data_IF_449755562213
#
_entry.id   IF_449755562213
#
_cell.length_a   1.000
_cell.length_b   1.000
_cell.length_c   1.000
_cell.angle_alpha   90.00
_cell.angle_beta   90.00
_cell.angle_gamma   90.00
#
_symmetry.space_group_name_H-M   'P 1'
#
loop_
_entity.id
_entity.type
_entity.pdbx_description
1 polymer ?
#
# COMPACT_ATOMS: atom_id res chain seq x y z
N UNK A 1 2.82 -22.44 -9.83
CA UNK A 1 2.07 -21.11 -9.38
C UNK A 1 1.64 -21.35 -7.82
N UNK A 2 1.93 -20.13 -7.65
CA UNK A 2 1.78 -19.97 -5.89
C UNK A 2 0.34 -18.56 -5.62
N UNK A 3 -0.92 -19.26 -5.67
CA UNK A 3 -1.78 -18.01 -4.85
C UNK A 3 -1.62 -18.08 -3.46
N UNK A 4 -1.48 -16.44 -2.93
CA UNK A 4 -1.66 -16.27 -1.64
C UNK A 4 -2.35 -15.33 -1.66
N UNK A 5 -2.46 -14.89 -0.03
CA UNK A 5 -2.89 -13.80 0.91
C UNK A 5 -1.74 -13.37 1.89
N UNK A 6 -1.02 -12.96 1.40
CA UNK A 6 0.17 -12.33 2.70
C UNK A 6 -0.04 -10.91 2.33
N UNK A 7 0.15 -10.73 3.62
CA UNK A 7 0.07 -9.08 4.06
C UNK A 7 0.88 -8.38 4.33
N UNK A 8 1.13 -7.31 4.48
CA UNK A 8 2.60 -6.21 4.46
C UNK A 8 2.88 -6.43 6.08
N UNK A 9 4.53 -6.40 5.71
CA UNK A 9 5.29 -6.16 6.80
C UNK A 9 6.47 -5.91 6.52
N UNK A 10 6.99 -4.58 7.08
CA UNK A 10 7.91 -3.83 7.07
C UNK A 10 9.09 -4.93 6.46
N UNK A 11 9.71 -4.27 5.90
CA UNK A 11 11.09 -4.93 5.16
C UNK A 11 10.74 -6.70 4.40
N UNK A 12 9.70 -6.99 4.66
CA UNK A 12 9.40 -8.90 4.51
C UNK A 12 9.75 -8.99 3.20
N UNK A 13 9.13 -7.99 2.16
CA UNK A 13 9.06 -8.47 0.94
C UNK A 13 10.79 -8.67 0.05
N UNK A 14 11.62 -8.84 0.56
CA UNK A 14 12.87 -8.77 0.36
C UNK A 14 13.63 -10.95 0.32
N UNK A 15 13.19 -10.95 1.84
CA UNK A 15 12.70 -12.40 2.16
C UNK A 15 11.89 -13.17 1.33
N UNK A 16 10.80 -12.80 0.90
CA UNK A 16 10.01 -13.36 0.00
C UNK A 16 10.09 -13.77 -1.73
N UNK A 17 10.89 -12.49 -2.07
CA UNK A 17 11.52 -12.29 -3.47
C UNK A 17 12.72 -13.06 -3.32
N UNK A 18 13.77 -13.39 -2.72
CA UNK A 18 15.04 -14.21 -2.06
C UNK A 18 14.57 -15.51 -2.44
N UNK A 19 13.41 -15.92 -1.63
CA UNK A 19 12.72 -17.50 -1.47
C UNK A 19 12.22 -18.13 -2.91
N UNK A 20 11.92 -17.09 -3.52
CA UNK A 20 11.83 -17.52 -4.77
C UNK A 20 13.10 -17.34 -5.83
N UNK A 21 13.74 -16.75 -5.97
CA UNK A 21 15.11 -16.80 -6.43
C UNK A 21 15.66 -18.26 -5.80
N UNK A 22 15.35 -18.30 -4.80
CA UNK A 22 16.61 -19.70 -4.30
C UNK A 22 15.75 -20.87 -5.04
N UNK A 23 14.73 -20.72 -4.72
CA UNK A 23 13.69 -22.18 -4.95
C UNK A 23 14.38 -22.32 -6.73
N UNK A 24 14.18 -21.56 -7.50
CA UNK A 24 13.98 -21.28 -9.02
C UNK A 24 15.53 -21.80 -9.06
N UNK A 25 16.49 -20.74 -8.48
CA UNK A 25 17.90 -20.79 -9.04
C UNK A 25 18.29 -22.64 -8.66
N UNK A 26 18.25 -22.94 -7.38
CA UNK A 26 18.58 -24.44 -7.05
C UNK A 26 17.70 -25.22 -7.36
N UNK A 27 16.76 -25.64 -8.37
CA UNK A 27 15.66 -26.61 -8.78
C UNK A 27 15.74 -26.44 -10.46
N UNK A 28 15.78 -25.04 -10.88
CA UNK A 28 14.76 -24.62 -12.56
C UNK A 28 13.69 -24.54 -11.97
N UNK A 29 12.93 -23.58 -13.42
CA UNK A 29 11.53 -23.76 -13.66
C UNK A 29 11.00 -22.43 -13.24
N UNK A 30 10.04 -22.11 -13.52
CA UNK A 30 9.14 -21.40 -13.29
C UNK A 30 8.46 -20.96 -12.59
N UNK A 31 8.35 -19.82 -11.66
CA UNK A 31 7.70 -19.76 -10.19
C UNK A 31 6.61 -18.34 -10.59
N UNK A 32 5.50 -18.71 -10.92
CA UNK A 32 4.69 -17.36 -11.03
C UNK A 32 4.09 -17.21 -9.08
N UNK A 33 4.05 -16.29 -8.95
CA UNK A 33 3.06 -15.70 -7.65
C UNK A 33 2.19 -15.01 -7.72
N UNK A 34 1.17 -14.45 -6.89
CA UNK A 34 0.11 -13.79 -7.08
C UNK A 34 -0.48 -13.35 -5.96
N UNK A 35 -0.72 -12.57 -5.40
CA UNK A 35 -0.97 -12.28 -4.22
C UNK A 35 -2.22 -11.23 -4.09
N UNK A 36 -3.53 -10.97 -3.17
CA UNK A 36 -3.78 -9.67 -2.62
C UNK A 36 -3.38 -8.57 -2.38
N UNK A 37 -3.96 -7.83 -3.35
CA UNK A 37 -3.50 -6.52 -3.37
C UNK A 37 -4.25 -5.39 -2.74
N UNK A 38 -4.34 -4.54 -1.30
CA UNK A 38 -5.32 -3.63 -0.45
C UNK A 38 -5.71 -3.91 0.57
N UNK A 39 -6.76 -3.30 1.41
CA UNK A 39 -7.14 -3.92 2.63
C UNK A 39 -8.08 -4.86 2.01
N UNK A 40 -8.94 -5.79 2.83
CA UNK A 40 -10.17 -6.18 2.58
C UNK A 40 -11.19 -6.42 3.83
N UNK A 41 -11.02 -5.10 4.43
CA UNK A 41 -12.01 -4.45 5.76
C UNK A 41 -11.38 -4.82 7.00
N UNK A 42 -10.17 -5.52 6.94
CA UNK A 42 -9.51 -5.83 8.28
C UNK A 42 -8.46 -4.58 8.54
N UNK A 43 -7.54 -5.01 9.22
CA UNK A 43 -6.65 -4.11 9.79
C UNK A 43 -5.48 -4.41 8.99
N UNK A 44 -5.24 -5.11 7.89
CA UNK A 44 -4.10 -5.45 7.24
C UNK A 44 -4.11 -5.14 5.97
N UNK A 45 -3.40 -4.56 5.37
CA UNK A 45 -2.96 -4.37 4.18
C UNK A 45 -2.21 -5.31 3.39
N UNK A 46 -2.76 -6.09 2.26
CA UNK A 46 -2.00 -6.87 1.36
C UNK A 46 -1.23 -6.36 0.24
N UNK A 47 -0.20 -6.62 0.06
CA UNK A 47 1.41 -6.09 -0.37
C UNK A 47 1.45 -6.37 -1.80
N UNK A 48 0.66 -7.14 -2.13
CA UNK A 48 0.82 -7.39 -3.52
C UNK A 48 1.71 -8.49 -3.99
N UNK A 49 2.68 -7.15 -4.60
CA UNK A 49 4.34 -7.81 -5.64
C UNK A 49 4.15 -9.09 -6.41
N UNK A 50 3.14 -9.53 -6.95
CA UNK A 50 2.81 -10.45 -8.00
C UNK A 50 4.01 -10.71 -8.61
N UNK A 51 4.31 -11.64 -8.96
CA UNK A 51 6.01 -11.56 -10.02
C UNK A 51 6.18 -13.15 -10.68
N UNK A 52 6.95 -12.99 -11.67
CA UNK A 52 7.70 -14.41 -12.39
C UNK A 52 9.08 -13.97 -12.50
N UNK A 53 9.20 -15.49 -11.75
CA UNK A 53 10.55 -16.13 -11.72
C UNK A 53 11.02 -17.03 -12.37
N UNK A 54 12.15 -17.16 -13.52
CA UNK A 54 12.24 -17.88 -13.79
C UNK A 54 13.89 -18.67 -13.70
N UNK A 55 14.70 -19.87 -13.53
CA UNK A 55 15.70 -20.19 -13.35
C UNK A 55 16.72 -19.44 -12.26
N UNK A 56 16.00 -18.48 -11.02
CA UNK A 56 16.83 -17.47 -10.27
C UNK A 56 16.58 -16.25 -10.56
N UNK A 57 16.55 -15.88 -11.91
CA UNK A 57 16.08 -14.51 -12.30
C UNK A 57 14.23 -13.76 -12.47
N UNK A 58 14.80 -12.82 -11.59
CA UNK A 58 13.10 -12.21 -11.90
C UNK A 58 12.67 -11.69 -12.78
N UNK A 59 11.87 -11.71 -13.92
CA UNK A 59 11.40 -11.34 -15.38
C UNK A 59 10.16 -10.35 -15.05
N UNK A 60 9.86 -10.27 -14.21
CA UNK A 60 8.29 -9.73 -14.13
C UNK A 60 7.89 -9.20 -12.45
N UNK A 61 7.69 -8.10 -12.14
CA UNK A 61 7.48 -7.84 -10.95
C UNK A 61 6.05 -6.56 -10.96
N UNK A 62 4.92 -6.80 -10.20
CA UNK A 62 4.04 -5.73 -10.05
C UNK A 62 4.34 -5.04 -8.86
N UNK A 63 3.32 -4.08 -8.58
CA UNK A 63 3.97 -3.05 -7.70
C UNK A 63 3.49 -3.84 -6.23
N UNK A 64 4.63 -2.97 -5.27
CA UNK A 64 3.86 -3.33 -3.52
C UNK A 64 2.89 -2.79 -3.65
N UNK A 65 2.76 -1.33 -3.79
CA UNK A 65 1.46 -0.26 -3.30
C UNK A 65 0.72 0.32 -4.32
N UNK A 66 -0.17 -0.10 -4.64
CA UNK A 66 -1.33 0.87 -5.67
C UNK A 66 -2.47 0.62 -5.44
N UNK A 67 -3.30 1.89 -5.97
CA UNK A 67 -4.36 2.41 -5.69
C UNK A 67 -5.22 1.51 -6.68
N UNK A 68 -4.86 0.75 -7.57
CA UNK A 68 -5.49 -0.47 -8.67
C UNK A 68 -6.60 -1.36 -8.10
N UNK A 69 -7.75 -1.73 -8.31
CA UNK A 69 -8.35 -3.21 -7.76
C UNK A 69 -7.81 -3.82 -8.65
N UNK A 70 -7.13 -3.96 -9.77
CA UNK A 70 -6.50 -4.79 -10.44
C UNK A 70 -5.36 -4.89 -11.08
N UNK A 71 -4.53 -5.63 -10.61
CA UNK A 71 -3.06 -5.51 -11.55
C UNK A 71 -2.37 -6.95 -12.08
N UNK A 72 -2.23 -7.03 -13.41
CA UNK A 72 -2.03 -8.02 -14.27
C UNK A 72 -0.51 -8.46 -14.15
N UNK A 73 0.50 -8.96 -14.32
CA UNK A 73 1.58 -9.64 -14.49
C UNK A 73 1.77 -10.37 -15.57
N UNK A 74 2.59 -9.76 -16.32
CA UNK A 74 2.71 -10.74 -18.11
C UNK A 74 4.01 -10.87 -17.76
N UNK A 75 4.56 -12.14 -18.55
CA UNK A 75 5.87 -12.66 -18.75
C UNK A 75 6.02 -13.53 -20.29
N UNK A 76 7.10 -13.80 -20.77
CA UNK A 76 7.42 -14.41 -21.67
C UNK A 76 7.86 -14.92 -21.38
N UNK A 77 8.10 -16.42 -22.03
CA UNK A 77 8.83 -17.23 -21.20
C UNK A 77 9.34 -18.54 -21.93
N UNK A 78 10.31 -19.28 -22.29
CA UNK A 78 11.13 -20.26 -23.12
C UNK A 78 11.35 -21.12 -22.13
N UNK A 79 10.41 -22.18 -22.34
CA UNK A 79 9.77 -23.60 -21.44
C UNK A 79 11.14 -24.59 -22.11
N UNK A 80 12.30 -24.47 -23.24
CA UNK A 80 13.01 -25.28 -23.78
C UNK A 80 14.43 -24.62 -23.03
N UNK A 81 14.33 -23.42 -22.58
CA UNK A 81 15.63 -22.87 -22.22
C UNK A 81 15.34 -23.60 -20.67
N UNK A 82 13.93 -24.00 -19.60
CA UNK A 82 14.11 -23.97 -18.84
C UNK A 82 13.91 -25.34 -18.87
N UNK A 83 14.00 -26.49 -19.55
CA UNK A 83 14.12 -28.10 -19.56
C UNK A 83 15.97 -28.16 -19.98
N UNK A 84 16.62 -26.96 -20.76
CA UNK A 84 17.93 -27.25 -21.00
C UNK A 84 18.38 -27.06 -19.65
N UNK A 85 18.29 -26.44 -19.13
CA UNK A 85 18.54 -25.75 -17.71
C UNK A 85 18.47 -26.39 -16.71
N UNK A 86 17.36 -27.45 -16.40
CA UNK A 86 17.20 -28.81 -15.40
C UNK A 86 18.15 -29.64 -16.31
N UNK A 87 18.51 -30.14 -17.22
CA UNK A 87 18.62 -31.11 -18.31
C UNK A 87 20.37 -30.99 -18.04
N UNK A 88 21.02 -29.73 -17.83
CA UNK A 88 22.09 -30.18 -17.34
C UNK A 88 22.49 -29.98 -16.36
N UNK A 89 21.81 -30.27 -15.49
CA UNK A 89 21.48 -31.10 -13.61
C UNK A 89 21.70 -32.52 -13.54
N UNK A 90 22.94 -33.34 -13.80
CA UNK A 90 22.42 -34.57 -13.56
C UNK A 90 21.97 -35.28 -12.50
N UNK A 91 22.15 -34.47 -11.36
CA UNK A 91 21.50 -35.11 -10.19
C UNK A 91 19.97 -34.77 -9.96
N UNK A 92 19.86 -34.23 -10.92
CA UNK A 92 18.24 -33.87 -10.92
C UNK A 92 17.54 -35.15 -11.50
N UNK A 93 18.47 -35.78 -12.13
CA UNK A 93 17.54 -37.27 -12.76
C UNK A 93 17.91 -37.98 -12.08
N UNK A 94 18.67 -38.61 -11.73
CA UNK A 94 18.70 -39.47 -10.44
C UNK A 94 18.04 -39.33 -9.33
N UNK A 95 17.99 -38.15 -8.85
CA UNK A 95 17.13 -38.03 -8.05
C UNK A 95 15.52 -38.27 -8.54
N UNK A 96 15.18 -38.22 -9.49
CA UNK A 96 14.27 -38.20 -10.14
C UNK A 96 13.36 -39.67 -10.35
N UNK A 97 14.35 -40.18 -10.82
CA UNK A 97 14.11 -42.06 -11.05
C UNK A 97 14.23 -42.53 -9.69
N UNK A 98 14.17 -42.32 -8.72
CA UNK A 98 13.60 -42.55 -7.30
C UNK A 98 12.66 -42.42 -6.46
N UNK A 99 11.67 -41.53 -7.57
CA UNK A 99 10.37 -40.67 -6.89
C UNK A 99 9.27 -41.87 -7.58
N UNK A 100 8.06 -41.34 -7.00
CA UNK A 100 6.90 -41.79 -6.95
C UNK A 100 6.13 -40.97 -8.30
N UNK A 101 5.56 -41.35 -9.60
CA UNK A 101 5.21 -40.76 -10.60
C UNK A 101 4.32 -39.67 -9.53
N UNK A 102 4.30 -38.82 -9.84
CA UNK A 102 2.93 -37.45 -9.73
C UNK A 102 1.60 -37.99 -11.05
N UNK A 103 0.53 -38.10 -9.58
CA UNK A 103 -0.77 -38.05 -10.71
C UNK A 103 -0.75 -36.56 -11.69
N UNK A 104 -1.18 -36.86 -13.00
CA UNK A 104 -1.61 -36.22 -13.86
C UNK A 104 -2.67 -35.80 -14.81
N UNK A 105 -3.19 -34.96 -14.87
CA UNK A 105 -4.38 -34.41 -15.60
C UNK A 105 -4.40 -34.27 -17.27
N UNK A 106 -4.80 -34.58 -17.85
CA UNK A 106 -4.56 -34.52 -19.23
C UNK A 106 -5.52 -33.74 -19.87
N UNK A 107 -5.13 -32.58 -20.25
CA UNK A 107 -5.76 -31.22 -21.03
C UNK A 107 -5.94 -31.03 -22.13
N UNK A 108 -6.99 -30.80 -23.31
CA UNK A 108 -6.49 -30.71 -24.82
C UNK A 108 -6.13 -28.94 -24.62
N UNK A 109 -5.31 -28.66 -24.22
CA UNK A 109 -4.73 -27.26 -24.49
C UNK A 109 -3.02 -27.05 -24.43
N UNK A 110 -3.04 -26.22 -25.79
CA UNK A 110 -1.47 -25.92 -26.37
C UNK A 110 -1.14 -24.70 -25.48
N UNK A 111 0.06 -24.80 -24.44
CA UNK A 111 0.58 -23.55 -23.43
C UNK A 111 1.48 -22.71 -24.45
N UNK A 112 2.22 -23.70 -24.94
CA UNK A 112 3.01 -22.49 -26.02
C UNK A 112 2.50 -22.31 -27.08
N UNK A 113 2.65 -21.25 -27.81
CA UNK A 113 2.59 -20.86 -29.08
C UNK A 113 3.72 -21.21 -29.72
N UNK A 114 3.69 -21.39 -31.61
CA UNK A 114 4.40 -21.73 -32.16
C UNK A 114 5.93 -20.71 -32.76
N UNK A 115 6.84 -21.10 -32.33
CA UNK A 115 8.18 -20.06 -32.34
C UNK A 115 7.64 -19.02 -33.47
N UNK A 116 7.91 -17.54 -33.38
CA UNK A 116 7.60 -16.76 -34.36
C UNK A 116 8.81 -15.78 -33.88
N UNK A 117 9.31 -15.06 -35.15
CA UNK A 117 10.74 -14.14 -34.97
C UNK A 117 10.23 -12.74 -34.60
N UNK A 118 8.74 -12.37 -34.24
CA UNK A 118 8.20 -11.19 -33.51
C UNK A 118 8.39 -11.52 -32.16
N UNK A 119 7.90 -12.75 -31.71
CA UNK A 119 8.33 -13.00 -30.17
C UNK A 119 9.41 -12.07 -29.33
N UNK A 120 9.15 -11.56 -28.17
CA UNK A 120 10.25 -11.02 -27.27
C UNK A 120 9.88 -11.56 -26.21
N UNK A 121 10.85 -12.35 -25.89
CA UNK A 121 10.82 -12.69 -24.31
C UNK A 121 11.14 -12.05 -23.22
N UNK A 122 10.85 -12.16 -22.28
CA UNK A 122 10.81 -11.30 -21.14
C UNK A 122 12.63 -11.52 -20.43
N UNK A 123 12.80 -10.75 -20.61
CA UNK A 123 14.17 -10.75 -19.92
C UNK A 123 14.39 -10.45 -18.30
N UNK A 124 15.79 -10.85 -17.82
CA UNK A 124 16.13 -10.27 -15.90
C UNK A 124 15.48 -8.99 -16.37
N UNK A 125 14.99 -8.77 -15.01
CA UNK A 125 14.47 -7.05 -14.57
C UNK A 125 15.28 -7.19 -13.16
N UNK A 126 15.94 -5.88 -13.19
CA UNK A 126 16.03 -5.29 -11.72
C UNK A 126 15.02 -5.91 -10.83
N UNK A 127 14.72 -6.39 -9.74
CA UNK A 127 14.51 -6.19 -8.66
C UNK A 127 14.02 -4.75 -7.76
N UNK A 128 13.05 -3.93 -7.91
CA UNK A 128 12.61 -2.90 -7.12
C UNK A 128 12.12 -3.16 -5.94
N UNK A 129 13.07 -2.26 -4.98
CA UNK A 129 12.60 -2.32 -3.76
C UNK A 129 12.04 -0.95 -3.00
N UNK A 130 10.97 -0.72 -1.86
CA UNK A 130 10.81 0.56 -1.32
C UNK A 130 11.96 0.47 -0.43
N UNK A 131 12.03 2.07 0.10
CA UNK A 131 13.19 2.05 1.10
C UNK A 131 11.90 1.95 2.60
N UNK A 132 12.36 1.63 3.88
CA UNK A 132 11.48 1.54 4.80
C UNK A 132 10.90 3.11 4.90
N UNK A 133 11.48 4.06 4.57
CA UNK A 133 10.29 5.27 4.68
C UNK A 133 8.85 4.65 3.93
N UNK A 134 9.52 5.15 2.69
CA UNK A 134 8.69 4.93 1.48
C UNK A 134 7.60 3.86 1.68
N UNK A 135 7.84 2.18 2.53
CA UNK A 135 7.26 1.34 2.85
C UNK A 135 5.87 1.86 3.71
N UNK A 136 6.51 3.19 4.74
CA UNK A 136 5.48 3.59 6.13
C UNK A 136 4.92 4.26 5.32
N UNK A 137 4.97 5.51 3.97
CA UNK A 137 4.46 6.30 3.23
C UNK A 137 3.04 5.61 2.93
N UNK A 138 3.75 4.58 1.75
CA UNK A 138 2.70 3.78 0.55
C UNK A 138 1.62 3.00 1.37
N UNK A 139 2.38 2.16 1.92
CA UNK A 139 1.07 0.88 2.94
C UNK A 139 0.40 1.47 3.49
N UNK A 140 0.62 2.45 4.72
CA UNK A 140 -0.74 3.11 5.85
C UNK A 140 -1.38 4.11 4.26
N UNK A 141 -0.51 4.31 3.21
CA UNK A 141 -1.49 5.80 2.20
C UNK A 141 -2.32 5.13 1.62
N UNK A 142 -2.24 3.54 1.08
CA UNK A 142 -3.00 2.89 0.25
C UNK A 142 -4.19 2.30 1.06
N UNK A 143 -3.78 1.78 2.46
CA UNK A 143 -4.46 1.20 3.60
C UNK A 143 -5.85 2.54 3.98
N UNK A 144 -5.35 3.37 3.94
CA UNK A 144 -6.32 4.29 4.30
C UNK A 144 -7.55 5.17 3.34
N UNK A 145 -7.02 5.27 1.79
CA UNK A 145 -7.48 4.98 0.81
C UNK A 145 -8.73 4.16 0.16
N UNK A 146 -8.55 2.72 0.80
CA UNK A 146 -9.02 1.76 0.73
C UNK A 146 -10.38 1.54 1.98
N UNK A 147 -9.68 2.35 3.13
CA UNK A 147 -10.89 2.28 3.93
C UNK A 147 -11.67 3.88 3.36
N UNK A 148 -11.31 4.66 3.50
CA UNK A 148 -12.23 5.49 3.38
C UNK A 148 -13.20 5.22 2.00
N UNK A 149 -12.75 4.66 0.76
CA UNK A 149 -13.25 4.44 -0.20
C UNK A 149 -14.84 3.55 -0.28
N UNK A 150 -14.35 2.75 1.13
CA UNK A 150 -15.17 1.45 0.98
C UNK A 150 -16.15 1.74 2.67
N UNK A 151 -15.98 2.64 3.75
CA UNK A 151 -16.81 2.50 4.63
C UNK A 151 -17.71 3.71 4.50
N UNK A 152 -17.59 4.00 3.40
CA UNK A 152 -18.75 5.59 2.99
C UNK A 152 -18.35 6.72 3.93
N UNK A 153 -17.41 7.09 4.41
CA UNK A 153 -17.46 8.33 5.24
C UNK A 153 -17.01 9.45 4.62
N UNK A 154 -16.77 10.44 4.43
CA UNK A 154 -16.82 11.57 4.08
C UNK A 154 -15.58 11.87 3.74
N UNK A 155 -14.18 11.59 4.88
CA UNK A 155 -12.76 11.97 4.76
C UNK A 155 -12.70 11.61 6.25
N UNK A 156 -11.41 12.22 6.80
CA UNK A 156 -10.80 11.96 7.88
C UNK A 156 -10.44 13.02 9.27
N UNK A 157 -10.85 12.75 10.07
CA UNK A 157 -10.34 14.30 11.26
C UNK A 157 -9.27 13.65 12.51
N UNK A 158 -8.48 14.55 12.25
CA UNK A 158 -7.37 14.14 12.80
C UNK A 158 -7.14 14.96 13.88
N UNK A 159 -6.77 15.16 15.49
CA UNK A 159 -6.31 15.85 16.54
C UNK A 159 -4.43 15.81 15.92
N UNK A 160 -4.57 17.20 15.73
CA UNK A 160 -2.97 17.63 15.29
C UNK A 160 -2.53 18.26 16.21
N UNK A 161 -1.70 17.92 17.16
CA UNK A 161 -0.98 18.31 18.10
C UNK A 161 0.60 19.16 18.00
N UNK A 162 1.27 18.92 16.87
CA UNK A 162 2.53 19.40 16.32
C UNK A 162 3.80 18.71 16.67
N UNK A 163 3.28 17.43 17.39
CA UNK A 163 4.14 16.83 18.02
C UNK A 163 4.15 15.32 16.88
N UNK A 164 5.47 14.50 16.67
CA UNK A 164 6.19 14.25 15.63
C UNK A 164 5.14 12.75 15.14
N UNK A 165 4.26 12.24 15.65
CA UNK A 165 3.17 10.99 15.71
C UNK A 165 1.90 11.14 14.85
N UNK A 166 1.45 12.69 15.39
CA UNK A 166 0.46 13.35 14.76
C UNK A 166 0.77 13.77 13.03
N UNK A 167 2.00 14.16 13.17
CA UNK A 167 2.86 14.75 12.20
C UNK A 167 2.89 13.54 11.09
N UNK A 168 3.48 12.59 11.39
CA UNK A 168 3.42 11.27 10.74
C UNK A 168 1.98 10.92 9.85
N UNK A 169 0.92 10.78 11.20
CA UNK A 169 -0.38 10.35 10.20
C UNK A 169 -1.12 11.91 9.31
N UNK A 170 -0.61 12.63 9.41
CA UNK A 170 -0.77 13.37 8.76
C UNK A 170 -0.48 13.67 7.23
N UNK A 171 1.25 13.15 7.42
CA UNK A 171 2.09 12.95 6.09
C UNK A 171 1.56 11.57 5.38
N UNK A 172 1.00 10.91 6.20
CA UNK A 172 0.71 9.57 5.23
C UNK A 172 -0.57 9.99 4.39
N UNK A 173 -1.53 11.12 5.36
CA UNK A 173 -3.35 11.40 4.73
C UNK A 173 -2.12 12.12 3.46
N UNK A 174 -1.60 12.74 3.68
CA UNK A 174 -0.47 13.75 2.60
C UNK A 174 -0.32 12.61 1.28
N UNK A 175 0.40 11.72 1.56
CA UNK A 175 1.10 11.18 0.61
C UNK A 175 -0.21 10.09 -0.19
N UNK A 176 -1.11 9.88 0.46
CA UNK A 176 -2.72 9.38 -0.40
C UNK A 176 -3.03 10.20 -1.09
N UNK A 177 -3.09 11.16 -0.75
CA UNK A 177 -3.54 12.04 -1.39
C UNK A 177 -3.11 12.52 -2.83
N UNK A 178 -1.38 12.14 -2.88
CA UNK A 178 -0.81 12.50 -3.96
C UNK A 178 -0.81 10.98 -4.58
N UNK A 179 -0.79 10.14 -4.32
CA UNK A 179 -1.20 8.62 -4.72
C UNK A 179 -2.54 8.67 -5.85
N UNK A 180 -3.69 9.72 -5.02
CA UNK A 180 -4.68 9.42 -5.75
C UNK A 180 -4.77 9.94 -6.81
N UNK A 181 -4.46 11.67 -6.90
CA UNK A 181 -4.08 12.45 -8.11
C UNK A 181 -3.42 11.96 -8.68
N UNK A 182 -2.22 11.13 -8.99
CA UNK A 182 -1.31 10.17 -9.11
C UNK A 182 -1.83 9.10 -10.30
N UNK A 183 -2.62 8.53 -9.91
CA UNK A 183 -3.48 7.66 -10.75
C UNK A 183 -4.40 7.93 -11.39
N UNK A 184 -5.13 9.22 -11.13
CA UNK A 184 -6.00 9.81 -11.72
C UNK A 184 -5.52 10.27 -13.46
N UNK A 185 -4.10 10.40 -12.91
CA UNK A 185 -3.12 11.24 -14.13
C UNK A 185 -2.84 10.04 -14.95
N UNK A 186 -2.77 9.24 -14.25
CA UNK A 186 -2.37 7.50 -15.05
C UNK A 186 -3.44 7.18 -15.75
N UNK A 187 -5.05 7.77 -15.80
CA UNK A 187 -5.91 7.31 -16.29
C UNK A 187 -6.92 5.99 -15.54
N UNK A 188 -6.68 6.25 -13.88
CA UNK A 188 -7.53 4.98 -13.58
C UNK A 188 -8.76 5.75 -13.30
N UNK A 189 -9.74 5.15 -14.10
CA UNK A 189 -11.43 5.62 -13.87
C UNK A 189 -11.87 5.13 -12.44
N UNK A 190 -11.64 4.33 -12.33
CA UNK A 190 -12.11 3.55 -10.77
C UNK A 190 -11.80 4.60 -9.64
N UNK A 191 -10.48 5.25 -9.68
CA UNK A 191 -9.83 6.04 -8.35
C UNK A 191 -10.39 7.08 -8.56
N UNK A 192 -10.46 7.38 -9.57
CA UNK A 192 -11.24 8.82 -10.50
C UNK A 192 -12.63 8.74 -10.03
N UNK A 193 -13.00 8.19 -10.32
CA UNK A 193 -14.71 8.22 -9.38
C UNK A 193 -15.12 7.88 -7.98
N UNK A 194 -14.07 7.29 -7.86
CA UNK A 194 -14.15 7.13 -5.97
C UNK A 194 -13.47 8.69 -5.38
N UNK A 195 -12.87 9.07 -6.19
CA UNK A 195 -12.35 10.34 -5.44
C UNK A 195 -13.30 11.74 -5.72
N UNK A 196 -14.13 11.63 -7.11
CA UNK A 196 -15.15 12.72 -7.24
C UNK A 196 -15.99 12.40 -6.04
N UNK A 197 -16.48 11.24 -5.81
CA UNK A 197 -17.90 11.10 -4.76
C UNK A 197 -17.40 11.41 -3.71
N UNK A 198 -16.21 10.93 -2.72
CA UNK A 198 -15.62 11.13 -1.66
C UNK A 198 -15.66 12.48 -1.25
N UNK A 199 -14.54 13.49 -2.39
CA UNK A 199 -14.31 14.68 -2.33
C UNK A 199 -15.49 15.75 -3.05
N UNK A 200 -16.73 14.78 -3.10
CA UNK A 200 -17.90 15.68 -3.74
C UNK A 200 -17.82 16.87 -4.48
N UNK A 201 -17.00 16.23 -5.62
CA UNK A 201 -16.75 17.54 -6.71
C UNK A 201 -18.17 17.36 -7.72
N UNK A 202 -18.76 18.49 -8.26
CA UNK A 202 -19.52 18.73 -8.79
C UNK A 202 -19.05 19.24 -10.56
N UNK A 203 -20.24 18.97 -11.46
CA UNK A 203 -20.23 19.58 -13.07
C UNK A 203 -18.94 18.93 -13.59
N UNK A 204 -18.48 17.69 -13.20
CA UNK A 204 -17.56 16.71 -14.07
C UNK A 204 -15.89 16.99 -13.55
N UNK A 205 -16.16 18.14 -12.51
CA UNK A 205 -14.82 18.18 -11.83
C UNK A 205 -14.35 17.37 -11.02
N UNK A 206 -12.58 17.15 -10.99
CA UNK A 206 -12.11 16.10 -10.48
C UNK A 206 -10.89 16.19 -9.53
N UNK A 207 -9.86 15.81 -8.44
CA UNK A 207 -8.73 16.10 -7.94
C UNK A 207 -7.72 16.80 -9.12
N UNK A 208 -7.07 17.60 -9.78
CA UNK A 208 -5.74 17.70 -10.06
C UNK A 208 -4.61 18.11 -8.94
N UNK A 209 -4.94 18.67 -7.53
CA UNK A 209 -4.35 18.43 -6.76
C UNK A 209 -3.81 18.37 -6.04
N UNK A 210 -2.99 17.54 -4.82
CA UNK A 210 -3.55 16.90 -3.71
C UNK A 210 -3.84 17.59 -2.62
N UNK A 211 -2.98 18.96 -2.57
CA UNK A 211 -3.83 19.69 -1.77
C UNK A 211 -5.18 20.15 -1.60
N UNK A 212 -5.44 20.54 -2.73
CA UNK A 212 -7.17 20.80 -2.72
C UNK A 212 -7.71 19.29 -2.25
N UNK A 213 -6.99 18.32 -3.24
CA UNK A 213 -8.41 17.33 -2.85
C UNK A 213 -7.99 16.72 -0.98
N UNK A 214 -6.74 16.65 -0.35
CA UNK A 214 -6.74 17.10 0.93
C UNK A 214 -7.38 18.01 1.88
N UNK A 215 -7.85 19.20 1.56
CA UNK A 215 -8.94 20.26 2.08
C UNK A 215 -10.10 19.75 2.46
N UNK A 216 -10.75 19.03 1.05
CA UNK A 216 -12.07 18.31 0.77
C UNK A 216 -12.60 17.03 1.71
N UNK A 217 -12.02 16.09 1.98
CA UNK A 217 -11.29 15.23 2.95
C UNK A 217 -10.81 14.82 4.53
N UNK A 218 -9.68 15.81 4.56
CA UNK A 218 -9.00 16.39 5.71
C UNK A 218 -8.88 17.01 6.58
N UNK A 219 -9.65 16.77 7.43
CA UNK A 219 -9.69 17.93 8.80
C UNK A 219 -8.73 17.71 10.09
N UNK A 220 -8.11 18.84 10.44
CA UNK A 220 -6.80 18.44 11.19
C UNK A 220 -7.64 19.63 12.19
N UNK A 221 -7.30 19.40 13.74
CA UNK A 221 -7.88 19.99 14.88
C UNK A 221 -6.59 20.09 16.00
N UNK A 222 -6.19 21.37 15.88
CA UNK A 222 -5.37 21.71 17.59
C UNK A 222 -6.38 21.79 18.52
N UNK A 223 -6.20 21.17 19.17
CA UNK A 223 -6.87 21.27 20.38
C UNK A 223 -5.75 21.68 21.55
N UNK A 224 -5.67 22.97 21.56
CA UNK A 224 -5.24 23.71 22.93
C UNK A 224 -5.32 24.33 24.49
N UNK A 225 -4.90 23.69 25.07
CA UNK A 225 -4.91 24.21 26.31
C UNK A 225 -3.89 25.25 27.14
N UNK A 226 -3.94 26.09 28.33
CA UNK A 226 -3.62 26.85 28.77
C UNK A 226 -1.97 26.73 28.93
N UNK A 227 -2.00 25.38 28.99
CA UNK A 227 -0.29 24.72 29.15
C UNK A 227 0.38 24.52 27.68
N UNK A 228 -0.19 24.77 26.66
CA UNK A 228 0.08 24.33 25.24
C UNK A 228 0.86 25.79 24.90
N UNK A 229 2.45 25.57 24.43
CA UNK A 229 3.14 25.92 23.58
C UNK A 229 2.65 26.59 22.16
N UNK A 230 2.88 27.45 21.97
CA UNK A 230 2.91 28.80 20.76
C UNK A 230 3.46 27.96 19.71
N UNK A 231 4.76 27.12 20.01
CA UNK A 231 5.45 26.62 18.73
C UNK A 231 4.79 25.50 17.99
N UNK A 232 4.11 24.52 19.22
CA UNK A 232 3.82 23.32 18.99
C UNK A 232 2.30 23.83 18.05
N UNK A 233 1.33 24.77 17.93
CA UNK A 233 0.80 25.45 17.42
C UNK A 233 0.96 25.86 16.35
N UNK A 234 2.12 26.28 16.38
CA UNK A 234 2.37 27.13 14.87
C UNK A 234 2.79 26.05 13.83
N UNK A 235 3.64 24.64 14.70
CA UNK A 235 4.02 23.59 13.86
C UNK A 235 3.11 22.45 13.45
N UNK A 236 1.50 22.24 14.11
CA UNK A 236 0.59 21.67 13.88
C UNK A 236 -0.18 22.90 12.69
N UNK A 237 -0.11 24.44 12.55
CA UNK A 237 -0.52 25.01 11.57
C UNK A 237 0.33 24.96 10.23
N UNK A 238 1.60 25.04 10.34
CA UNK A 238 2.02 25.23 9.13
C UNK A 238 2.19 23.37 8.37
N UNK A 239 2.28 22.50 8.94
CA UNK A 239 1.92 20.92 8.57
C UNK A 239 0.40 21.03 7.77
N UNK A 240 -0.26 21.61 8.44
CA UNK A 240 -1.79 21.73 7.92
C UNK A 240 -2.05 22.10 6.53
N UNK A 241 -1.32 23.31 6.77
CA UNK A 241 -1.35 23.96 5.41
C UNK A 241 -0.49 23.67 4.20
N UNK A 242 0.50 22.71 4.91
CA UNK A 242 1.86 22.53 3.83
C UNK A 242 0.79 21.29 3.04
N UNK A 243 0.48 20.42 3.75
CA UNK A 243 -0.73 18.87 3.09
C UNK A 243 -1.80 19.82 2.79
N UNK A 244 -2.47 20.50 2.90
CA UNK A 244 -3.68 21.37 2.72
C UNK A 244 -4.99 20.90 3.14
N UNK A 245 -4.97 20.85 4.46
CA UNK A 245 -5.66 19.77 5.55
C UNK A 245 -6.68 21.22 5.43
N UNK A 246 -7.89 20.83 6.12
CA UNK A 246 -8.89 22.05 6.62
C UNK A 246 -8.60 21.92 8.22
N UNK A 247 -7.76 22.76 8.48
CA UNK A 247 -6.75 23.14 9.84
C UNK A 247 -8.27 23.84 11.17
N UNK A 248 -8.19 23.69 12.09
CA UNK A 248 -9.09 24.27 13.33
C UNK A 248 -7.92 24.60 14.36
N UNK A 249 -8.65 25.38 14.97
CA UNK A 249 -7.36 25.47 16.44
C UNK A 249 -8.50 26.40 17.69
N UNK A 250 -8.49 25.25 18.39
CA UNK A 250 -9.40 25.34 19.31
C UNK A 250 -8.96 25.66 20.63
N UNK A 251 -9.25 26.26 21.60
CA UNK A 251 -9.33 26.04 23.06
C UNK A 251 -10.15 24.98 23.83
N UNK A 252 -9.12 24.36 24.39
CA UNK A 252 -10.06 23.38 25.21
C UNK A 252 -10.30 23.90 26.73
N UNK A 253 -10.23 25.55 26.92
CA UNK A 253 -9.60 25.49 28.82
C UNK A 253 -11.38 25.85 28.62
N UNK A 254 -12.09 26.20 28.33
CA UNK A 254 -13.53 26.86 28.40
C UNK A 254 -14.44 25.40 28.71
N UNK A 255 -14.05 24.53 28.23
CA UNK A 255 -14.40 22.91 28.27
C UNK A 255 -14.64 22.40 29.92
N UNK A 256 -13.14 22.54 29.94
CA UNK A 256 -12.09 21.78 31.05
C UNK A 256 -12.52 22.48 32.53
N UNK A 257 -12.43 24.10 32.30
CA UNK A 257 -12.85 24.72 33.31
C UNK A 257 -14.58 24.31 33.80
N UNK A 258 -15.07 24.20 32.62
CA UNK A 258 -16.90 24.09 33.21
C UNK A 258 -16.73 22.66 33.99
N UNK A 259 -16.16 21.69 33.54
CA UNK A 259 -16.08 19.92 34.11
C UNK A 259 -15.45 20.47 35.41
N UNK A 260 -14.01 21.35 35.96
CA UNK A 260 -13.89 21.41 36.66
C UNK A 260 -14.24 21.96 38.34
N UNK A 261 -15.55 23.29 37.90
CA UNK A 261 -16.78 23.82 38.60
C UNK A 261 -17.59 22.84 38.96
N UNK A 262 -17.82 22.00 37.90
CA UNK A 262 -19.09 20.86 38.26
C UNK A 262 -18.53 19.66 38.94
N UNK A 263 -17.35 19.57 39.28
CA UNK A 263 -16.79 18.21 39.84
C UNK A 263 -16.85 19.35 41.64
N UNK A 264 -16.19 20.69 41.62
CA UNK A 264 -15.92 21.06 42.72
C UNK A 264 -17.68 21.44 43.50
N UNK A 265 -18.32 21.66 42.58
CA UNK A 265 -19.98 21.52 42.92
C UNK A 265 -20.58 20.35 43.66
N UNK A 266 -20.09 19.24 43.08
CA UNK A 266 -20.51 17.94 43.54
C UNK A 266 -19.77 17.47 44.48
N UNK A 267 -18.37 17.86 44.43
CA UNK A 267 -17.58 16.77 45.81
C UNK A 267 -16.54 17.90 46.84
N UNK A 268 -16.99 19.32 46.34
CA UNK A 268 -16.53 20.25 47.34
C UNK A 268 -15.34 20.42 47.44
N UNK A 269 -14.15 19.54 46.56
CA UNK A 269 -12.87 19.37 46.29
C UNK A 269 -12.79 20.12 45.14
N UNK A 270 -11.36 21.02 44.89
CA UNK A 270 -11.20 21.41 43.60
C UNK A 270 -9.66 20.85 42.97
N UNK A 271 -9.58 20.05 42.46
CA UNK A 271 -8.48 19.43 41.59
C UNK A 271 -7.06 20.58 41.15
N UNK A 272 -6.01 20.06 41.49
CA UNK A 272 -4.71 21.52 41.41
C UNK A 272 -3.61 20.64 40.77
N UNK A 273 -3.02 21.29 39.76
CA UNK A 273 -1.75 20.90 38.85
C UNK A 273 -0.99 20.50 40.37
N UNK A 274 -0.14 19.35 39.76
CA UNK A 274 1.17 19.40 40.55
C UNK A 274 2.32 20.52 40.47
#
# INVERSE_FOLDING_TARGET
>A
MNASGSHHQLRKLDYRIRAFISATHSRGGVYMYSNQQGCDGGRLYFDGCSCVVVNGDMIAQGSQFSLRDVEVVVAQVDLDAVAGFRGSISSFQEQASCKTKISSVAVQYSLCQPFNLKMSLSGPLKITYHSPEEEIAFGPGCWLWDYLRRSGASGFLLPLSGGADSSSVAAIVGCMCQLVVKEIANGDEQVKADAIRIGRYANGEFPTESREFAKRIFYTVFMGSENSSQETRMRAKKLADEIGSWHLDVSIDTVVSAFLSLFQTLTGKRPRYK
#
